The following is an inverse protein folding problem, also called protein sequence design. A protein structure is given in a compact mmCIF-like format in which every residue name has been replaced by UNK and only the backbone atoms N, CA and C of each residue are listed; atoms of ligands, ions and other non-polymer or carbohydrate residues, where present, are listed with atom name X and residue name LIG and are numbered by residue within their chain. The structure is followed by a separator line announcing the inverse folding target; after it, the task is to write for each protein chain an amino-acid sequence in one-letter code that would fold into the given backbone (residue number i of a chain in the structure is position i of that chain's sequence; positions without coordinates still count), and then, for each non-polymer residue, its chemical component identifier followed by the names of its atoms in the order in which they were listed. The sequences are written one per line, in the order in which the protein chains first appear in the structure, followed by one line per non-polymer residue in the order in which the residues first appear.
data_IF_455816028951
#
_entry.id   IF_455816028951
#
_cell.length_a   1.000
_cell.length_b   1.000
_cell.length_c   1.000
_cell.angle_alpha   90.00
_cell.angle_beta   90.00
_cell.angle_gamma   90.00
#
_symmetry.space_group_name_H-M   'P 1'
#
loop_
_entity.id
_entity.type
_entity.pdbx_description
1 polymer ?
#
# COMPACT_ATOMS: atom_id res chain seq x y z
N UNK A 1 3.90 -25.38 4.76
CA UNK A 1 3.35 -23.96 4.10
C UNK A 1 1.91 -24.25 3.87
N UNK A 2 0.68 -23.94 4.01
CA UNK A 2 -0.43 -24.22 3.97
C UNK A 2 -0.89 -23.69 2.53
N UNK A 3 -1.74 -24.61 1.51
CA UNK A 3 -1.98 -23.79 0.59
C UNK A 3 -3.23 -23.38 0.48
N UNK A 4 -4.16 -23.26 1.68
CA UNK A 4 -5.27 -22.58 1.54
C UNK A 4 -5.28 -21.01 2.60
N UNK A 5 -5.00 -20.35 1.13
CA UNK A 5 -5.64 -18.91 1.76
C UNK A 5 -7.04 -19.06 2.03
N UNK A 6 -7.11 -18.59 3.20
CA UNK A 6 -8.61 -18.31 4.51
C UNK A 6 -8.08 -17.02 4.80
N UNK A 7 -9.18 -16.18 4.05
CA UNK A 7 -9.71 -14.42 4.43
C UNK A 7 -10.62 -15.38 5.80
N UNK A 8 -9.67 -14.04 6.85
CA UNK A 8 -10.62 -13.92 7.95
C UNK A 8 -11.86 -12.77 8.01
N UNK A 9 -12.23 -13.33 8.34
CA UNK A 9 -14.05 -12.64 8.92
C UNK A 9 -13.82 -10.91 8.95
N UNK A 10 -13.16 -10.94 9.79
CA UNK A 10 -12.14 -9.13 9.87
C UNK A 10 -12.27 -8.24 9.15
N UNK A 11 -10.86 -9.14 8.17
CA UNK A 11 -10.33 -8.77 6.94
C UNK A 11 -11.55 -8.52 5.49
N UNK A 12 -12.17 -9.83 5.58
CA UNK A 12 -13.01 -9.83 4.79
C UNK A 12 -14.74 -8.28 4.66
N UNK A 13 -14.48 -8.04 6.11
CA UNK A 13 -15.07 -6.41 5.98
C UNK A 13 -14.64 -5.07 5.57
N UNK A 14 -13.13 -5.30 5.35
CA UNK A 14 -12.63 -4.14 4.78
C UNK A 14 -12.49 -4.03 3.76
N UNK A 15 -13.00 -5.34 2.88
CA UNK A 15 -12.89 -6.00 1.49
C UNK A 15 -14.09 -5.33 0.47
N UNK A 16 -15.30 -5.42 1.17
CA UNK A 16 -16.70 -4.92 1.35
C UNK A 16 -16.23 -3.80 -0.38
N UNK A 17 -16.03 -2.70 -0.07
CA UNK A 17 -15.93 -1.83 -1.03
C UNK A 17 -15.88 -1.94 -2.14
N UNK A 18 -14.69 -3.49 -2.34
CA UNK A 18 -14.66 -3.42 -3.64
C UNK A 18 -15.71 -3.78 -4.56
N UNK A 19 -16.70 -4.08 -3.39
CA UNK A 19 -18.20 -4.54 -4.34
C UNK A 19 -19.04 -3.71 -4.40
N UNK A 20 -18.93 -2.10 -3.36
CA UNK A 20 -19.68 -0.97 -3.83
C UNK A 20 -19.58 -0.41 -4.43
N UNK A 21 -20.28 0.20 -5.05
CA UNK A 21 -20.34 1.17 -6.64
C UNK A 21 -19.43 2.56 -5.74
N UNK A 22 -18.66 2.65 -6.83
CA UNK A 22 -17.76 4.18 -7.01
C UNK A 22 -17.96 5.25 -7.50
N UNK A 23 -18.67 5.59 -7.82
CA UNK A 23 -18.71 6.73 -8.55
C UNK A 23 -19.80 6.61 -9.93
N UNK A 24 -19.80 6.02 -11.27
CA UNK A 24 -20.35 6.51 -12.23
C UNK A 24 -21.26 5.22 -12.39
N UNK A 25 -21.81 4.57 -11.10
CA UNK A 25 -22.85 3.27 -12.25
C UNK A 25 -21.75 1.79 -12.05
N UNK A 26 -20.76 2.34 -11.42
CA UNK A 26 -19.74 0.83 -11.51
C UNK A 26 -18.77 0.83 -10.45
N UNK A 27 -18.98 -0.50 -9.71
CA UNK A 27 -18.32 -0.93 -8.91
C UNK A 27 -16.88 -0.67 -8.88
N UNK A 28 -15.87 -0.38 -7.51
CA UNK A 28 -14.53 0.09 -7.59
C UNK A 28 -14.02 -1.44 -8.37
N UNK A 29 -14.49 -2.50 -8.44
CA UNK A 29 -13.93 -3.55 -8.63
C UNK A 29 -13.76 -3.97 -10.11
N UNK A 30 -14.89 -3.09 -11.21
CA UNK A 30 -15.16 -2.80 -12.52
C UNK A 30 -14.68 -1.84 -12.92
N UNK A 31 -14.14 -1.28 -12.32
CA UNK A 31 -13.24 0.25 -12.78
C UNK A 31 -11.87 0.02 -12.70
N UNK A 32 -11.61 -0.75 -11.54
CA UNK A 32 -9.92 -1.53 -11.58
C UNK A 32 -9.49 -2.34 -13.02
N UNK A 33 -10.38 -3.14 -12.95
CA UNK A 33 -10.31 -3.80 -13.59
C UNK A 33 -10.70 -3.46 -15.22
N UNK A 34 -11.82 -2.38 -15.25
CA UNK A 34 -11.41 -1.97 -16.78
C UNK A 34 -10.09 -0.93 -17.41
N UNK A 35 -9.81 -0.46 -16.26
CA UNK A 35 -8.37 0.30 -16.40
C UNK A 35 -7.39 -0.89 -16.45
N UNK A 36 -6.73 -1.72 -16.16
CA UNK A 36 -6.03 -2.13 -16.52
C UNK A 36 -5.88 -2.82 -17.16
N UNK A 37 -7.00 -3.42 -17.67
CA UNK A 37 -7.20 -4.11 -19.56
C UNK A 37 -7.14 -3.32 -20.36
N UNK A 38 -7.26 -1.75 -20.15
CA UNK A 38 -7.87 -0.44 -21.20
C UNK A 38 -6.06 0.10 -21.33
N UNK A 39 -5.47 0.09 -20.37
CA UNK A 39 -3.55 0.68 -20.33
C UNK A 39 -2.82 0.10 -21.21
N UNK A 40 -2.14 0.34 -21.80
CA UNK A 40 -0.22 0.08 -22.64
C UNK A 40 0.54 -0.46 -21.17
N UNK A 41 0.27 -0.46 -20.35
CA UNK A 41 1.21 -0.71 -18.79
C UNK A 41 1.11 -0.49 -17.66
N UNK A 42 1.32 -1.26 -17.16
CA UNK A 42 1.15 -1.43 -15.50
C UNK A 42 1.93 -1.06 -14.45
N UNK A 43 2.11 -0.07 -14.20
CA UNK A 43 3.31 0.22 -12.97
C UNK A 43 3.08 0.41 -11.20
N UNK A 44 3.22 -0.88 -10.75
CA UNK A 44 3.37 -0.71 -9.00
C UNK A 44 4.59 -0.26 -8.47
N UNK A 45 4.27 0.32 -7.56
CA UNK A 45 5.08 1.23 -6.42
C UNK A 45 5.84 0.02 -5.60
N UNK A 46 6.53 -1.04 -6.01
CA UNK A 46 6.89 -2.44 -5.67
C UNK A 46 8.56 -2.76 -5.72
N UNK A 47 8.73 -3.88 -5.40
CA UNK A 47 10.24 -4.73 -5.96
C UNK A 47 9.93 -5.86 -5.54
N UNK A 48 10.21 -6.74 -6.68
CA UNK A 48 10.30 -8.45 -6.95
C UNK A 48 10.39 -8.94 -5.97
N UNK A 49 11.22 -8.50 -4.57
CA UNK A 49 11.78 -9.13 -3.49
C UNK A 49 10.45 -9.36 -2.34
N UNK A 50 9.08 -8.29 -2.64
CA UNK A 50 8.08 -8.47 -2.33
C UNK A 50 6.94 -9.08 -2.90
N UNK A 51 6.78 -8.46 -3.90
CA UNK A 51 5.76 -8.82 -4.80
C UNK A 51 5.94 -9.86 -6.23
N UNK A 52 7.09 -9.96 -6.29
CA UNK A 52 7.27 -10.37 -7.64
C UNK A 52 6.58 -11.81 -8.53
N UNK A 53 5.87 -12.55 -7.43
CA UNK A 53 5.19 -13.64 -8.31
C UNK A 53 3.94 -12.79 -8.72
N UNK A 54 3.35 -12.29 -7.79
CA UNK A 54 2.21 -11.60 -7.71
C UNK A 54 1.99 -10.82 -9.29
N UNK A 55 3.14 -10.15 -9.25
CA UNK A 55 3.43 -8.91 -10.57
C UNK A 55 3.26 -9.84 -11.88
N UNK A 56 4.11 -10.71 -11.79
CA UNK A 56 4.26 -11.88 -12.84
C UNK A 56 2.55 -12.58 -13.14
N UNK A 57 2.40 -13.17 -12.12
CA UNK A 57 1.00 -13.31 -12.33
C UNK A 57 0.14 -12.16 -13.04
N UNK A 58 -0.32 -10.96 -12.88
CA UNK A 58 -0.39 -10.08 -12.88
C UNK A 58 -0.26 -9.31 -14.68
N UNK A 59 1.05 -9.53 -15.01
CA UNK A 59 1.76 -9.52 -16.22
C UNK A 59 0.83 -10.32 -17.19
N UNK A 60 0.54 -11.63 -16.99
CA UNK A 60 0.55 -12.70 -17.50
C UNK A 60 -0.99 -12.86 -18.02
N UNK A 61 -1.98 -12.79 -16.43
CA UNK A 61 -3.65 -12.12 -16.37
C UNK A 61 -4.36 -10.86 -17.70
N UNK A 62 -3.39 -10.11 -17.48
CA UNK A 62 -3.87 -8.74 -18.46
C UNK A 62 -2.53 -8.50 -19.65
N UNK A 63 -1.51 -9.92 -19.89
CA UNK A 63 -0.89 -10.01 -20.78
C UNK A 63 -0.26 -8.41 -21.11
N UNK A 64 0.11 -7.80 -20.13
CA UNK A 64 0.46 -6.15 -20.51
C UNK A 64 2.16 -5.66 -19.55
N UNK A 65 2.79 -5.28 -19.95
CA UNK A 65 3.96 -4.93 -19.64
C UNK A 65 4.13 -4.67 -18.19
N UNK A 66 4.68 -5.23 -16.73
CA UNK A 66 4.41 -4.29 -15.81
C UNK A 66 5.56 -4.49 -15.21
N UNK A 67 5.67 -3.01 -14.74
CA UNK A 67 7.11 -2.09 -14.03
C UNK A 67 6.88 -2.06 -12.81
N UNK A 68 7.88 -2.37 -12.18
CA UNK A 68 8.07 -1.96 -10.37
C UNK A 68 9.34 -1.05 -10.09
N UNK A 69 8.47 -0.04 -9.79
CA UNK A 69 9.34 1.23 -9.48
C UNK A 69 10.19 1.20 -8.44
N UNK A 70 10.10 -0.08 -7.22
CA UNK A 70 11.23 -0.37 -6.49
C UNK A 70 10.02 0.48 -5.20
N UNK A 71 10.55 0.28 -3.56
CA UNK A 71 10.06 1.06 -2.40
C UNK A 71 10.50 2.28 -3.14
N UNK A 72 9.45 3.05 -3.03
CA UNK A 72 10.08 4.66 -3.56
C UNK A 72 10.36 5.50 -2.28
N UNK A 73 11.02 5.01 -1.52
CA UNK A 73 11.45 6.03 -0.35
C UNK A 73 12.43 6.77 -0.57
N UNK A 74 12.14 8.12 0.13
CA UNK A 74 12.84 9.15 -0.18
C UNK A 74 14.26 8.88 0.18
N UNK A 75 14.95 9.37 -0.99
CA UNK A 75 16.86 9.18 -0.50
C UNK A 75 17.19 10.10 0.42
N UNK A 76 18.00 9.25 1.35
CA UNK A 76 18.14 10.08 2.98
C UNK A 76 18.95 11.12 2.59
N UNK A 77 19.70 11.49 1.43
CA UNK A 77 20.36 13.10 0.98
C UNK A 77 19.95 13.58 -0.42
N UNK A 78 18.56 13.41 -0.17
CA UNK A 78 17.99 14.23 -2.17
C UNK A 78 17.79 15.49 -1.15
N UNK A 79 17.86 16.61 -1.83
CA UNK A 79 17.97 18.29 -1.56
C UNK A 79 16.05 18.14 -1.10
N UNK A 80 15.09 17.22 -2.08
CA UNK A 80 13.67 17.67 -1.13
C UNK A 80 12.97 16.55 -0.03
N UNK A 81 14.20 16.16 0.54
CA UNK A 81 13.93 15.25 2.24
C UNK A 81 14.18 16.52 3.15
N UNK A 82 12.48 16.81 3.42
CA UNK A 82 12.85 17.83 4.61
C UNK A 82 13.35 17.55 5.75
N UNK A 83 13.68 17.99 6.13
CA UNK A 83 14.31 17.37 7.60
C UNK A 83 13.38 17.57 8.57
N UNK A 84 13.62 16.39 9.58
CA UNK A 84 12.17 16.50 10.64
C UNK A 84 12.48 18.14 11.18
N UNK A 85 11.09 17.78 11.81
CA UNK A 85 11.01 19.59 12.73
C UNK A 85 11.63 19.29 13.80
N UNK A 86 12.40 20.50 14.04
CA UNK A 86 13.76 20.54 15.27
C UNK A 86 13.07 20.03 16.36
N UNK A 87 11.63 20.48 16.88
CA UNK A 87 11.07 19.74 18.20
C UNK A 87 11.17 18.14 18.33
N UNK A 88 10.47 17.84 17.06
CA UNK A 88 10.58 15.87 17.25
C UNK A 88 11.71 15.37 16.79
N UNK A 89 12.94 15.79 16.48
CA UNK A 89 14.23 15.51 16.60
C UNK A 89 14.72 15.91 17.96
N UNK A 90 14.67 17.02 18.37
CA UNK A 90 15.14 17.18 19.83
C UNK A 90 14.82 15.84 21.01
N UNK A 91 13.48 15.46 20.59
CA UNK A 91 12.62 14.74 21.32
C UNK A 91 13.22 13.51 21.38
N UNK A 92 13.16 12.94 20.28
CA UNK A 92 13.74 11.62 20.24
C UNK A 92 15.44 10.83 20.60
N UNK A 93 15.87 12.51 20.48
CA UNK A 93 17.49 12.25 20.38
C UNK A 93 17.60 11.58 22.16
N UNK A 94 16.70 12.28 22.96
CA UNK A 94 16.18 11.29 24.45
C UNK A 94 16.18 10.32 24.76
N UNK A 95 16.11 9.52 23.56
CA UNK A 95 15.99 7.96 23.66
C UNK A 95 17.10 7.40 23.68
N UNK A 96 17.38 6.31 23.39
CA UNK A 96 17.86 5.17 23.19
C UNK A 96 17.93 5.01 21.90
N UNK A 97 18.81 4.39 21.28
CA UNK A 97 18.30 3.43 20.11
C UNK A 97 17.60 2.50 20.01
N UNK A 98 16.62 2.17 19.12
CA UNK A 98 15.59 1.28 19.24
C UNK A 98 14.53 1.35 20.20
N UNK A 99 14.67 1.81 21.20
CA UNK A 99 13.53 2.03 22.18
C UNK A 99 12.15 2.85 22.20
N UNK A 100 12.32 4.00 20.82
CA UNK A 100 10.77 4.80 20.27
C UNK A 100 10.28 3.46 19.71
N UNK A 101 8.82 3.06 20.00
CA UNK A 101 7.50 2.75 18.82
C UNK A 101 7.41 3.61 18.16
N UNK A 102 7.06 3.67 16.73
CA UNK A 102 6.35 4.34 16.14
C UNK A 102 5.14 3.81 15.60
N UNK A 103 3.80 4.36 15.96
CA UNK A 103 2.82 3.89 15.58
C UNK A 103 1.76 4.69 14.72
N UNK A 104 1.53 4.74 13.72
CA UNK A 104 0.68 5.46 12.75
C UNK A 104 -0.19 4.58 11.61
N UNK A 105 -1.23 4.71 12.11
CA UNK A 105 -2.93 4.20 11.32
C UNK A 105 -3.19 4.91 10.30
N UNK A 106 -2.29 5.18 9.30
CA UNK A 106 -2.31 5.88 8.26
C UNK A 106 -3.43 7.28 8.70
N UNK A 107 -3.57 8.06 7.34
CA UNK A 107 -4.55 9.10 6.93
C UNK A 107 -6.00 8.70 6.96
N UNK A 108 -6.69 7.70 7.27
CA UNK A 108 -7.94 7.06 6.72
C UNK A 108 -8.66 6.54 8.22
N UNK A 109 -8.00 6.28 8.87
CA UNK A 109 -8.57 5.71 10.31
C UNK A 109 -8.54 6.82 11.50
N UNK A 110 -9.52 6.50 11.69
CA UNK A 110 -10.27 7.19 13.06
C UNK A 110 -10.58 6.27 13.71
N UNK A 111 -9.34 6.05 14.89
CA UNK A 111 -9.86 5.16 16.01
C UNK A 111 -11.17 5.76 17.20
N UNK A 112 -12.17 5.26 17.24
CA UNK A 112 -13.02 5.45 17.67
C UNK A 112 -12.82 5.06 19.13
N UNK A 113 -13.31 6.10 20.02
CA UNK A 113 -12.76 5.27 21.75
C UNK A 113 -14.30 4.51 22.32
N UNK A 114 -13.99 2.76 22.02
CA UNK A 114 -14.63 2.23 22.55
C UNK A 114 -14.42 2.38 24.24
N UNK A 115 -14.32 3.25 25.45
CA UNK A 115 -14.96 3.18 26.51
C UNK A 115 -15.88 4.07 27.06
#
# INVERSE_FOLDING_TARGET
PSNDIVLKGAEWQNLLFIGLEFGSGLTFYERITKAMRSCDAIAFRTCREIEGSFCDYLASQYNKPVFLTGPVLPELDSPTTMPLDKKWADWLDQFRSRSVVFCALGSQFVLEKEQ
#
